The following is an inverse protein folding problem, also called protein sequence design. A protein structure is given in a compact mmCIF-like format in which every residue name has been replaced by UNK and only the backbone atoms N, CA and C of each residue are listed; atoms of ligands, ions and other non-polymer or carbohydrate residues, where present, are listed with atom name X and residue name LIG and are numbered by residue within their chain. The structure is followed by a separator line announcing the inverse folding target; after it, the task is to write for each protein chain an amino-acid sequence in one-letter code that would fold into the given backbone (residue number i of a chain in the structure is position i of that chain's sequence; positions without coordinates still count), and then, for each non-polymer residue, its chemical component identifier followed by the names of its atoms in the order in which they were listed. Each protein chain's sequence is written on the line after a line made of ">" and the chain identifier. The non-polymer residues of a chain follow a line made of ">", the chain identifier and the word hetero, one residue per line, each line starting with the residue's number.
data_IF_903721352058
#
_entry.id   IF_903721352058
#
_cell.length_a   1.000
_cell.length_b   1.000
_cell.length_c   1.000
_cell.angle_alpha   90.00
_cell.angle_beta   90.00
_cell.angle_gamma   90.00
#
_symmetry.space_group_name_H-M   'P 1'
#
loop_
_entity.id
_entity.type
_entity.pdbx_description
1 polymer ?
#
# COMPACT_ATOMS: atom_id res chain seq x y z
N UNK A 1 -11.26 -2.15 -13.98
CA UNK A 1 -9.75 -1.22 -13.47
C UNK A 1 -8.52 -2.72 -14.08
N UNK A 2 -8.84 -3.35 -12.72
CA UNK A 2 -8.16 -5.12 -12.81
C UNK A 2 -8.51 -6.02 -13.71
N UNK A 3 -9.96 -6.13 -14.24
CA UNK A 3 -10.76 -7.10 -15.15
C UNK A 3 -9.82 -6.68 -16.45
N UNK A 4 -9.76 -5.29 -16.79
CA UNK A 4 -9.14 -4.97 -18.29
C UNK A 4 -8.08 -5.19 -18.34
N UNK A 5 -7.03 -5.15 -17.42
CA UNK A 5 -5.67 -5.63 -17.22
C UNK A 5 -5.73 -6.65 -17.33
N UNK A 6 -6.61 -7.75 -17.30
CA UNK A 6 -6.87 -9.16 -17.21
C UNK A 6 -7.22 -9.31 -18.82
N UNK A 7 -7.97 -9.00 -19.05
CA UNK A 7 -8.74 -9.11 -20.73
C UNK A 7 -7.02 -9.07 -21.76
N UNK A 8 -6.44 -7.84 -21.48
CA UNK A 8 -5.23 -7.65 -21.66
C UNK A 8 -4.10 -8.69 -22.07
N UNK A 9 -4.01 -9.60 -21.11
CA UNK A 9 -3.04 -10.54 -20.85
C UNK A 9 -2.78 -12.24 -21.12
N UNK A 10 -2.01 -12.65 -21.28
CA UNK A 10 -2.06 -13.90 -21.64
C UNK A 10 -3.11 -14.64 -20.61
N UNK A 11 -4.01 -15.46 -20.99
CA UNK A 11 -4.98 -15.93 -19.75
C UNK A 11 -4.24 -16.88 -19.16
N UNK A 12 -3.17 -17.64 -19.16
CA UNK A 12 -2.62 -18.59 -18.56
C UNK A 12 -1.27 -18.03 -17.63
N UNK A 13 -1.38 -16.52 -17.62
CA UNK A 13 -0.77 -15.49 -16.66
C UNK A 13 -1.46 -15.41 -15.46
N UNK A 14 -2.77 -15.77 -15.91
CA UNK A 14 -3.98 -15.36 -14.19
C UNK A 14 -4.44 -16.86 -13.69
N UNK A 15 -4.33 -16.56 -12.90
CA UNK A 15 -5.29 -17.71 -11.77
C UNK A 15 -6.18 -18.51 -12.65
N UNK A 16 -6.54 -19.86 -12.67
CA UNK A 16 -7.61 -20.46 -13.30
C UNK A 16 -8.51 -20.18 -13.24
N UNK A 17 -9.36 -19.64 -11.95
CA UNK A 17 -10.81 -19.20 -12.24
C UNK A 17 -11.02 -17.80 -12.94
N UNK A 18 -9.45 -17.02 -12.93
CA UNK A 18 -9.61 -15.90 -13.74
C UNK A 18 -9.90 -16.10 -15.34
N UNK A 19 -8.38 -17.37 -15.54
CA UNK A 19 -8.03 -17.34 -16.71
C UNK A 19 -9.16 -17.92 -17.89
N UNK A 20 -9.74 -19.31 -17.02
CA UNK A 20 -10.64 -19.58 -17.70
C UNK A 20 -11.78 -18.51 -18.07
N UNK A 21 -12.28 -18.08 -17.50
CA UNK A 21 -13.53 -16.40 -17.98
C UNK A 21 -12.65 -15.79 -18.84
N UNK A 22 -11.62 -15.44 -18.87
CA UNK A 22 -10.78 -14.67 -19.42
C UNK A 22 -10.59 -15.21 -20.72
N UNK A 23 -9.95 -16.23 -21.04
CA UNK A 23 -10.11 -17.39 -21.69
C UNK A 23 -11.11 -17.29 -22.62
N UNK A 24 -12.76 -17.36 -22.04
CA UNK A 24 -13.84 -17.59 -22.45
C UNK A 24 -14.12 -15.94 -23.63
N UNK A 25 -13.82 -15.25 -22.30
CA UNK A 25 -13.60 -13.87 -23.31
C UNK A 25 -12.96 -13.55 -24.12
N UNK A 26 -11.94 -13.92 -23.99
CA UNK A 26 -10.91 -13.71 -25.06
C UNK A 26 -11.10 -14.93 -26.06
N UNK A 27 -11.81 -15.71 -26.64
CA UNK A 27 -12.17 -16.62 -27.37
C UNK A 27 -13.55 -16.23 -27.96
N UNK A 28 -14.70 -14.94 -27.33
CA UNK A 28 -15.70 -14.81 -27.90
C UNK A 28 -15.45 -13.00 -28.39
N UNK A 29 -14.44 -12.45 -27.84
CA UNK A 29 -14.34 -11.39 -28.05
C UNK A 29 -13.18 -10.58 -28.34
N UNK A 30 -12.11 -9.75 -28.58
CA UNK A 30 -11.04 -9.30 -28.77
C UNK A 30 -10.61 -8.21 -27.91
N UNK A 31 -9.25 -8.21 -27.36
CA UNK A 31 -9.01 -7.47 -25.89
C UNK A 31 -9.42 -5.80 -26.70
N UNK A 32 -9.30 -5.47 -27.73
CA UNK A 32 -9.40 -4.16 -28.37
C UNK A 32 -10.69 -3.66 -28.26
N UNK A 33 -11.53 -5.01 -27.83
CA UNK A 33 -13.33 -4.81 -28.28
C UNK A 33 -13.51 -3.69 -26.44
N UNK A 34 -12.99 -4.34 -25.51
CA UNK A 34 -13.03 -3.79 -24.09
C UNK A 34 -12.38 -2.43 -23.63
N UNK A 35 -13.28 -1.32 -23.39
CA UNK A 35 -12.95 -0.20 -22.60
C UNK A 35 -13.05 -0.23 -21.45
N UNK A 36 -12.36 0.79 -20.67
CA UNK A 36 -12.45 1.42 -19.36
C UNK A 36 -13.81 2.43 -19.12
N UNK A 37 -14.57 2.12 -18.16
CA UNK A 37 -15.81 3.12 -18.07
C UNK A 37 -15.41 3.68 -16.52
N UNK A 38 -15.37 4.59 -16.80
CA UNK A 38 -14.99 5.59 -15.46
C UNK A 38 -16.35 5.82 -14.11
N UNK A 39 -16.21 5.79 -13.02
CA UNK A 39 -16.69 5.50 -12.74
C UNK A 39 -18.29 6.74 -12.30
N UNK A 40 -18.02 7.89 -12.77
CA UNK A 40 -19.21 8.88 -13.32
C UNK A 40 -19.91 8.87 -14.46
N UNK A 41 -19.32 7.98 -14.87
CA UNK A 41 -20.08 7.42 -15.98
C UNK A 41 -20.75 5.63 -16.41
N UNK A 42 -20.63 5.12 -14.97
CA UNK A 42 -20.78 3.58 -14.64
C UNK A 42 -21.86 3.54 -14.34
N UNK A 43 -23.38 3.28 -15.47
CA UNK A 43 -24.71 3.22 -14.32
C UNK A 43 -24.31 2.19 -13.42
N UNK A 44 -23.86 1.00 -13.18
CA UNK A 44 -24.16 0.08 -12.43
C UNK A 44 -23.06 0.35 -11.14
N UNK A 45 -22.45 1.77 -10.77
CA UNK A 45 -21.96 1.90 -9.28
C UNK A 45 -23.23 2.51 -8.74
N UNK A 46 -24.47 2.78 -9.21
CA UNK A 46 -25.68 3.02 -8.47
C UNK A 46 -26.34 2.13 -7.59
N UNK A 47 -26.11 0.98 -8.59
CA UNK A 47 -26.83 -0.41 -7.30
C UNK A 47 -25.97 -0.88 -6.66
N UNK A 48 -24.31 -0.55 -6.50
CA UNK A 48 -23.20 -1.49 -5.78
C UNK A 48 -22.92 -0.46 -4.91
N UNK A 49 -23.37 1.06 -5.07
CA UNK A 49 -23.09 1.63 -3.94
C UNK A 49 -24.55 2.59 -2.76
N UNK A 50 -25.22 2.14 -3.77
CA UNK A 50 -26.50 2.92 -3.34
C UNK A 50 -26.59 4.08 -3.68
N UNK A 51 -28.07 3.99 -4.36
CA UNK A 51 -28.55 5.43 -4.71
C UNK A 51 -29.96 5.73 -4.09
N UNK A 52 -30.18 7.18 -3.83
CA UNK A 52 -31.66 7.39 -3.13
C UNK A 52 -32.83 7.17 -3.95
N UNK A 53 -33.83 6.43 -4.05
CA UNK A 53 -34.91 6.38 -4.70
C UNK A 53 -35.47 7.40 -5.80
N UNK A 54 -36.06 8.78 -4.73
CA UNK A 54 -36.23 9.83 -5.51
C UNK A 54 -35.22 10.33 -6.90
N UNK A 55 -33.93 10.08 -6.25
CA UNK A 55 -33.04 10.75 -7.20
C UNK A 55 -32.51 9.50 -8.55
N UNK A 56 -32.97 8.16 -8.35
CA UNK A 56 -32.57 7.57 -8.89
C UNK A 56 -34.06 7.66 -10.57
N UNK A 57 -35.19 8.15 -9.42
CA UNK A 57 -36.20 8.24 -10.57
C UNK A 57 -35.81 9.59 -11.53
N UNK A 58 -35.02 10.20 -11.19
CA UNK A 58 -34.76 11.48 -12.48
C UNK A 58 -32.87 11.53 -12.91
N UNK A 59 -32.59 9.74 -12.55
CA UNK A 59 -30.82 9.84 -12.80
C UNK A 59 -31.03 9.51 -14.49
N UNK A 60 -30.77 10.41 -15.23
CA UNK A 60 -30.51 9.97 -16.80
C UNK A 60 -29.47 9.14 -16.84
N UNK A 61 -28.08 9.11 -16.33
CA UNK A 61 -27.68 7.95 -16.62
C UNK A 61 -28.00 6.77 -16.01
N UNK A 62 -28.53 6.94 -15.42
CA UNK A 62 -29.21 5.23 -15.14
C UNK A 62 -29.83 4.67 -16.07
N UNK A 63 -31.35 5.47 -16.62
CA UNK A 63 -31.83 5.44 -17.50
C UNK A 63 -31.81 5.40 -18.86
N UNK A 64 -30.73 5.83 -19.67
CA UNK A 64 -30.13 6.26 -21.14
C UNK A 64 -28.90 6.01 -20.67
N UNK A 65 -28.30 5.51 -20.32
CA UNK A 65 -26.73 5.26 -20.10
C UNK A 65 -25.94 6.69 -20.26
N UNK A 66 -24.91 6.05 -20.53
CA UNK A 66 -23.62 7.47 -20.79
C UNK A 66 -23.41 7.65 -21.98
N UNK A 67 -23.66 9.29 -22.34
CA UNK A 67 -23.53 9.77 -23.64
C UNK A 67 -22.53 9.13 -24.81
N UNK A 68 -21.44 8.79 -24.71
CA UNK A 68 -20.40 8.44 -25.21
C UNK A 68 -20.91 7.02 -26.01
N UNK A 69 -21.95 6.48 -25.68
CA UNK A 69 -22.31 4.82 -25.73
C UNK A 69 -23.20 5.49 -27.87
N UNK A 70 -23.86 6.68 -27.23
CA UNK A 70 -24.85 7.01 -27.94
C UNK A 70 -24.25 8.02 -28.72
N UNK A 71 -23.36 8.47 -29.15
CA UNK A 71 -22.46 9.61 -29.83
C UNK A 71 -21.39 8.66 -30.62
N UNK A 72 -21.00 7.20 -30.36
CA UNK A 72 -20.10 6.32 -30.72
C UNK A 72 -18.59 6.69 -30.64
N UNK A 73 -18.50 8.05 -30.08
CA UNK A 73 -17.57 9.18 -29.58
C UNK A 73 -16.95 8.37 -27.96
N UNK A 74 -15.63 7.55 -27.97
CA UNK A 74 -15.58 6.92 -27.17
C UNK A 74 -14.44 7.88 -26.08
N UNK A 75 -13.80 8.12 -24.81
CA UNK A 75 -13.27 9.03 -24.25
C UNK A 75 -12.16 8.35 -24.41
N UNK A 76 -11.30 8.78 -24.59
CA UNK A 76 -9.47 7.92 -24.61
C UNK A 76 -9.39 8.83 -23.01
N UNK A 77 -9.38 7.80 -21.88
CA UNK A 77 -8.72 7.34 -20.98
C UNK A 77 -7.78 6.56 -20.53
N UNK A 78 -7.06 7.15 -19.71
CA UNK A 78 -5.91 6.31 -18.81
C UNK A 78 -6.74 5.26 -17.77
N UNK A 79 -6.39 4.09 -17.96
CA UNK A 79 -6.77 2.65 -17.02
C UNK A 79 -6.32 3.45 -15.88
N UNK A 80 -7.18 3.62 -14.58
CA UNK A 80 -6.32 4.14 -13.29
C UNK A 80 -5.69 2.72 -13.01
N UNK A 81 -4.73 2.68 -12.69
CA UNK A 81 -4.04 1.33 -11.78
C UNK A 81 -4.84 1.24 -10.70
N UNK A 82 -4.83 0.04 -10.77
CA UNK A 82 -5.91 -0.53 -9.38
C UNK A 82 -4.60 -0.26 -7.85
N UNK A 83 -5.32 1.31 -7.44
CA UNK A 83 -4.52 1.29 -6.26
C UNK A 83 -4.71 0.54 -5.15
N UNK A 84 -4.23 -0.31 -5.03
CA UNK A 84 -3.96 -1.86 -3.71
C UNK A 84 -3.98 -0.73 -2.42
N UNK A 85 -5.18 -0.69 -1.79
CA UNK A 85 -4.56 0.54 -0.60
C UNK A 85 -3.73 0.03 0.22
N UNK A 86 -2.80 -0.49 0.22
CA UNK A 86 -2.33 -1.29 0.85
C UNK A 86 -0.86 -1.27 1.25
N UNK A 87 -0.05 -0.33 0.87
CA UNK A 87 1.11 -0.37 0.01
C UNK A 87 2.05 -1.08 1.56
N UNK A 88 3.05 -1.40 0.65
CA UNK A 88 4.57 -1.71 0.92
C UNK A 88 5.34 -1.33 1.98
N UNK A 89 5.58 -1.75 3.35
CA UNK A 89 6.32 -0.78 4.50
C UNK A 89 7.84 -0.74 3.85
N UNK A 90 8.75 -0.43 4.44
CA UNK A 90 9.96 0.07 5.05
C UNK A 90 10.34 0.42 6.14
N UNK A 91 10.99 -0.30 7.47
CA UNK A 91 11.02 0.39 8.56
C UNK A 91 13.01 0.49 8.51
N UNK A 92 13.24 1.60 9.01
CA UNK A 92 14.70 1.86 9.32
C UNK A 92 14.91 2.38 10.36
N UNK A 93 16.52 2.30 11.59
CA UNK A 93 16.54 2.59 11.97
C UNK A 93 17.09 4.34 12.30
N UNK A 94 16.93 5.07 12.77
CA UNK A 94 17.55 6.29 13.08
C UNK A 94 17.82 6.37 14.25
N UNK A 95 19.38 6.95 14.66
CA UNK A 95 19.92 7.96 15.98
C UNK A 95 20.14 8.84 16.54
N UNK A 96 19.23 9.55 15.28
CA UNK A 96 18.47 10.83 15.43
C UNK A 96 17.64 11.70 14.31
N UNK A 97 17.31 12.53 14.99
CA UNK A 97 15.87 13.28 14.47
C UNK A 97 16.29 14.35 13.64
N UNK A 98 17.52 14.32 12.81
CA UNK A 98 18.22 15.48 11.75
C UNK A 98 17.61 15.31 10.34
N UNK A 99 17.95 16.06 9.40
CA UNK A 99 18.11 16.30 8.19
C UNK A 99 19.48 14.69 7.33
N UNK A 100 20.55 15.13 8.56
CA UNK A 100 21.01 14.31 7.51
C UNK A 100 21.10 12.60 7.66
N UNK A 101 20.33 12.40 9.04
CA UNK A 101 19.79 11.16 9.53
C UNK A 101 18.86 10.65 8.47
N UNK A 102 17.72 11.82 8.06
CA UNK A 102 16.87 11.54 6.88
C UNK A 102 17.62 11.10 5.73
N UNK A 103 18.72 12.14 5.29
CA UNK A 103 19.08 11.79 4.00
C UNK A 103 20.24 10.38 3.91
N UNK A 104 20.73 10.10 5.15
CA UNK A 104 21.37 8.54 5.25
C UNK A 104 20.32 7.48 5.42
N UNK A 105 19.16 7.68 5.67
CA UNK A 105 17.98 6.58 5.45
C UNK A 105 17.81 7.12 4.20
N UNK A 106 17.48 7.57 3.77
CA UNK A 106 16.83 8.25 2.16
C UNK A 106 17.86 7.11 1.25
N UNK A 107 19.07 7.13 1.51
CA UNK A 107 20.41 6.84 0.36
C UNK A 107 20.10 5.17 0.88
N UNK A 108 19.84 5.00 1.87
CA UNK A 108 19.72 3.35 1.90
C UNK A 108 18.42 2.97 1.65
N UNK A 109 17.60 3.16 1.76
CA UNK A 109 16.07 3.01 1.06
C UNK A 109 16.70 2.94 -0.29
N UNK A 110 17.33 3.81 -0.97
CA UNK A 110 17.12 4.05 -2.34
C UNK A 110 18.00 2.68 -2.53
N UNK A 111 19.24 2.27 -2.29
CA UNK A 111 19.96 1.23 -2.57
C UNK A 111 19.36 -0.06 -2.45
N UNK A 112 18.40 0.01 -1.37
CA UNK A 112 17.39 -1.35 -1.35
C UNK A 112 16.26 -1.27 -2.43
N UNK A 113 15.45 -0.57 -2.71
CA UNK A 113 14.51 -0.61 -3.40
C UNK A 113 14.20 0.55 -4.64
N UNK A 114 15.40 1.00 -4.65
CA UNK A 114 15.47 1.55 -5.76
C UNK A 114 15.14 3.52 -5.38
N UNK A 115 15.43 4.30 -6.72
CA UNK A 115 14.66 5.54 -6.25
C UNK A 115 13.51 6.26 -6.60
N UNK A 116 12.47 6.74 -5.83
CA UNK A 116 11.84 7.28 -5.97
C UNK A 116 11.41 8.42 -7.25
N UNK A 117 10.46 8.13 -7.69
CA UNK A 117 9.90 9.23 -9.05
C UNK A 117 9.62 10.66 -8.05
N UNK A 118 8.48 9.79 -6.85
CA UNK A 118 8.09 10.77 -6.15
C UNK A 118 8.27 10.51 -4.57
N UNK A 119 8.16 11.79 -4.11
CA UNK A 119 8.55 11.59 -2.59
C UNK A 119 7.25 12.19 -2.04
N UNK A 120 6.23 12.05 -1.03
CA UNK A 120 5.86 12.84 0.09
C UNK A 120 6.00 12.75 1.72
N UNK A 121 5.48 13.86 2.19
CA UNK A 121 6.21 14.58 3.67
C UNK A 121 5.29 15.35 4.29
N UNK A 122 4.74 14.88 5.65
CA UNK A 122 5.17 16.82 6.15
C UNK A 122 5.67 17.27 6.27
N UNK A 123 5.39 18.48 6.58
CA UNK A 123 6.89 19.77 7.01
C UNK A 123 7.68 19.83 8.08
N UNK A 124 7.78 18.52 8.54
CA UNK A 124 8.67 18.47 9.74
C UNK A 124 10.03 19.03 9.64
N UNK A 125 10.58 19.47 10.10
CA UNK A 125 12.01 20.08 9.86
C UNK A 125 12.94 19.73 9.58
N UNK A 126 13.37 18.38 9.69
CA UNK A 126 14.32 17.36 9.00
C UNK A 126 13.98 16.95 7.35
N UNK A 127 12.78 16.61 6.92
CA UNK A 127 12.12 17.17 6.04
C UNK A 127 12.36 17.96 4.96
N UNK A 128 12.21 19.51 5.31
CA UNK A 128 12.45 20.66 5.07
C UNK A 128 13.63 20.77 4.71
N UNK A 129 14.73 20.51 6.33
CA UNK A 129 16.60 20.57 5.98
C UNK A 129 16.69 19.65 4.57
N UNK A 130 16.34 18.18 4.85
CA UNK A 130 16.58 17.48 3.89
C UNK A 130 16.70 18.09 2.04
N UNK A 131 15.33 18.42 2.27
CA UNK A 131 14.95 18.81 0.77
C UNK A 131 15.67 20.00 0.08
N UNK A 132 16.20 20.85 1.14
CA UNK A 132 16.76 22.21 0.53
C UNK A 132 18.63 21.25 0.88
N UNK A 133 18.93 20.38 1.33
CA UNK A 133 20.06 19.86 0.83
C UNK A 133 20.45 19.09 -0.24
N UNK A 134 19.71 18.34 -0.65
CA UNK A 134 19.46 17.79 -1.76
C UNK A 134 19.51 18.41 -3.05
N UNK A 135 19.02 19.60 -2.74
CA UNK A 135 18.64 20.41 -4.05
C UNK A 135 19.66 21.04 -3.88
N UNK A 136 20.67 21.86 -2.74
CA UNK A 136 21.70 22.18 -2.89
C UNK A 136 23.14 21.38 -3.47
N UNK A 137 22.69 20.22 -3.22
CA UNK A 137 23.82 18.90 -3.51
C UNK A 137 23.56 18.91 -5.31
N UNK A 138 22.46 18.73 -5.77
CA UNK A 138 21.86 18.89 -7.06
C UNK A 138 22.80 20.18 -8.05
N UNK A 139 22.32 21.59 -6.98
CA UNK A 139 22.72 22.57 -7.87
C UNK A 139 24.26 22.94 -8.17
N UNK A 140 25.09 21.74 -7.00
CA UNK A 140 26.40 22.14 -7.29
C UNK A 140 27.10 20.50 -8.28
N UNK A 141 26.52 19.94 -8.53
CA UNK A 141 26.50 19.34 -9.73
C UNK A 141 26.62 19.67 -10.69
N UNK A 142 26.11 20.89 -11.13
CA UNK A 142 25.65 21.73 -12.47
C UNK A 142 27.05 23.03 -13.12
N UNK A 143 27.96 22.01 -14.09
CA UNK A 143 27.95 22.93 -15.00
C UNK A 143 27.51 21.60 -16.04
N UNK A 144 26.61 20.90 -16.47
CA UNK A 144 26.46 19.86 -17.57
C UNK A 144 26.06 20.72 -18.73
N UNK A 145 26.61 19.77 -19.94
CA UNK A 145 26.40 20.00 -21.04
C UNK A 145 24.41 19.73 -21.05
N UNK A 146 23.33 20.85 -22.23
CA UNK A 146 22.07 20.42 -21.91
C UNK A 146 21.03 19.25 -21.93
N UNK A 147 22.36 17.56 -22.75
CA UNK A 147 21.80 16.56 -22.13
C UNK A 147 21.77 15.84 -21.15
N UNK A 148 23.01 16.20 -20.37
CA UNK A 148 23.35 15.35 -18.61
C UNK A 148 22.31 16.27 -18.22
N UNK A 149 22.02 17.64 -18.13
CA UNK A 149 20.84 18.83 -17.50
C UNK A 149 20.12 17.72 -17.30
N UNK A 150 19.15 17.65 -18.75
CA UNK A 150 18.11 17.15 -19.12
C UNK A 150 17.66 15.50 -17.92
N UNK A 151 18.83 14.58 -18.65
CA UNK A 151 18.82 13.55 -17.55
C UNK A 151 19.15 13.18 -16.43
N UNK A 152 19.69 14.52 -15.87
CA UNK A 152 19.52 14.60 -14.01
C UNK A 152 18.32 15.15 -13.53
N UNK A 153 17.67 16.54 -14.53
CA UNK A 153 16.43 16.81 -14.31
C UNK A 153 15.27 15.48 -14.11
N UNK A 154 15.31 14.62 -15.17
CA UNK A 154 14.17 13.79 -15.22
C UNK A 154 14.62 12.32 -14.26
N UNK A 155 15.68 12.47 -13.73
CA UNK A 155 16.46 11.66 -13.21
C UNK A 155 16.05 11.88 -10.86
N UNK A 156 15.62 13.46 -11.12
CA UNK A 156 15.30 13.93 -9.64
C UNK A 156 14.09 13.77 -9.31
N UNK A 157 13.92 13.40 -7.91
CA UNK A 157 12.59 13.12 -7.08
C UNK A 157 11.68 13.93 -6.75
N UNK A 158 10.94 14.17 -7.11
CA UNK A 158 9.71 15.26 -7.38
C UNK A 158 8.94 15.18 -5.93
N UNK A 159 9.57 15.71 -4.93
CA UNK A 159 9.59 15.88 -3.64
C UNK A 159 8.44 16.86 -3.15
N UNK A 160 7.14 16.46 -2.91
CA UNK A 160 6.05 17.08 -2.42
C UNK A 160 5.45 17.19 -0.41
N UNK A 161 5.57 17.98 -0.10
CA UNK A 161 5.20 18.28 1.01
C UNK A 161 3.73 18.55 0.67
N UNK A 162 2.91 18.10 2.39
CA UNK A 162 1.55 17.52 2.48
C UNK A 162 0.95 19.23 2.45
N UNK A 163 0.00 19.77 2.08
CA UNK A 163 -0.77 20.86 2.89
C UNK A 163 -0.59 21.14 4.47
N UNK A 164 -0.72 22.31 4.73
CA UNK A 164 -0.65 22.35 6.24
C UNK A 164 -2.03 21.87 6.78
N UNK A 165 -2.11 21.00 7.74
CA UNK A 165 -3.54 20.84 8.43
C UNK A 165 -3.97 19.71 8.13
N UNK A 166 -3.81 18.84 7.05
CA UNK A 166 -4.62 18.06 6.26
C UNK A 166 -3.90 16.86 6.07
N UNK A 167 -3.90 16.20 7.61
CA UNK A 167 -3.91 14.57 8.07
C UNK A 167 -4.38 13.56 7.59
N UNK A 168 -5.51 14.10 6.61
CA UNK A 168 -5.98 12.64 6.01
C UNK A 168 -5.31 12.37 4.88
N UNK A 169 -4.15 13.21 4.21
CA UNK A 169 -3.12 12.44 2.94
C UNK A 169 -2.13 11.76 3.55
N UNK A 170 -1.98 11.64 5.29
CA UNK A 170 -0.93 10.76 5.81
C UNK A 170 -1.51 9.38 6.15
N UNK A 171 -2.56 9.56 6.09
CA UNK A 171 -2.99 7.92 6.58
C UNK A 171 -2.49 6.61 6.92
N UNK A 172 -1.95 6.88 5.21
CA UNK A 172 -1.28 5.49 4.92
C UNK A 172 -0.06 4.72 5.92
N UNK A 173 0.73 5.91 5.15
CA UNK A 173 1.90 5.50 6.76
C UNK A 173 1.44 5.15 8.07
N UNK A 174 0.54 6.26 8.48
CA UNK A 174 0.49 6.44 9.82
C UNK A 174 0.13 4.79 9.84
N UNK A 175 -0.89 4.54 9.78
CA UNK A 175 -1.76 2.93 9.50
C UNK A 175 -0.21 2.17 9.36
N UNK A 176 0.90 1.91 8.48
CA UNK A 176 1.87 1.24 8.41
C UNK A 176 2.58 1.18 10.34
N UNK A 177 2.68 2.40 10.55
CA UNK A 177 3.48 3.03 11.75
C UNK A 177 2.80 2.54 13.02
N UNK A 178 1.07 2.71 12.86
CA UNK A 178 0.59 2.25 14.13
C UNK A 178 0.50 0.73 14.23
N UNK A 179 0.61 -0.02 13.18
CA UNK A 179 0.67 -1.29 13.02
C UNK A 179 2.15 -1.86 13.63
N UNK A 180 3.35 -1.43 12.94
CA UNK A 180 4.23 -1.65 13.73
C UNK A 180 4.53 -1.71 15.35
N UNK A 181 4.06 -0.34 15.77
CA UNK A 181 4.30 0.11 17.29
C UNK A 181 3.62 -1.20 18.10
N UNK A 182 2.17 -1.14 17.29
CA UNK A 182 1.52 -1.70 18.11
C UNK A 182 1.91 -3.63 18.51
N UNK A 183 2.86 -4.37 17.86
CA UNK A 183 3.42 -5.13 17.91
C UNK A 183 4.36 -4.90 18.65
N UNK A 184 5.70 -4.47 18.32
CA UNK A 184 6.61 -4.21 19.03
C UNK A 184 6.61 -3.77 20.16
N UNK A 185 5.40 -2.69 21.02
CA UNK A 185 5.21 -2.40 22.36
C UNK A 185 4.65 -3.65 23.00
N UNK A 186 3.90 -4.63 22.17
CA UNK A 186 3.60 -5.70 23.32
C UNK A 186 4.67 -6.59 23.30
N UNK A 187 5.29 -7.02 22.32
CA UNK A 187 6.54 -8.37 22.48
C UNK A 187 7.50 -7.64 22.81
N UNK A 188 7.98 -7.02 22.76
CA UNK A 188 9.55 -6.10 22.92
C UNK A 188 9.34 -5.41 24.61
N UNK A 189 8.50 -5.18 24.72
CA UNK A 189 7.92 -3.98 26.27
C UNK A 189 9.19 -3.11 26.20
N UNK A 190 9.77 -3.96 27.89
CA UNK A 190 10.84 -2.81 28.28
C UNK A 190 12.31 -4.10 28.36
N UNK A 191 12.13 -4.99 26.95
CA UNK A 191 13.60 -5.90 26.85
C UNK A 191 14.66 -5.03 26.64
N UNK A 192 15.49 -4.94 26.71
CA UNK A 192 17.19 -4.34 26.53
C UNK A 192 17.73 -4.85 25.09
N UNK A 193 17.41 -4.37 23.83
CA UNK A 193 17.59 -5.29 23.14
C UNK A 193 19.69 -4.42 22.93
N UNK A 194 20.53 -4.79 22.20
CA UNK A 194 21.57 -4.17 21.05
C UNK A 194 20.83 -3.68 19.96
N UNK A 195 21.42 -3.01 19.65
CA UNK A 195 21.37 -2.23 17.94
C UNK A 195 20.87 -3.45 16.97
N UNK A 196 21.60 -4.10 17.02
CA UNK A 196 21.79 -5.35 16.02
C UNK A 196 20.36 -5.92 15.94
N UNK A 197 20.53 -6.83 17.52
CA UNK A 197 19.06 -7.17 17.72
C UNK A 197 18.24 -6.96 17.67
N UNK A 198 18.25 -5.19 17.53
CA UNK A 198 16.72 -3.85 17.58
C UNK A 198 16.47 -4.31 15.95
N UNK A 199 17.66 -4.38 15.58
CA UNK A 199 17.56 -4.26 14.09
C UNK A 199 16.98 -5.79 13.13
N UNK A 200 17.75 -6.67 13.68
CA UNK A 200 17.26 -7.86 13.18
C UNK A 200 15.38 -8.11 13.39
N UNK A 201 14.77 -7.14 14.92
CA UNK A 201 13.87 -7.53 15.14
C UNK A 201 12.51 -6.23 14.31
N UNK A 202 13.13 -5.42 13.93
CA UNK A 202 12.52 -4.54 13.17
C UNK A 202 12.48 -4.97 11.96
N UNK A 203 13.36 -5.23 10.78
CA UNK A 203 13.62 -6.23 9.66
C UNK A 203 12.77 -7.14 9.70
N UNK A 204 12.52 -7.68 10.16
CA UNK A 204 11.53 -9.76 10.46
C UNK A 204 10.30 -8.81 10.79
N UNK A 205 9.60 -7.75 11.47
CA UNK A 205 8.71 -6.81 11.71
C UNK A 205 7.88 -6.26 10.20
N UNK A 206 8.97 -5.38 9.52
CA UNK A 206 8.95 -5.26 7.84
C UNK A 206 8.17 -6.71 7.09
N UNK A 207 9.39 -7.74 7.07
CA UNK A 207 8.91 -8.98 6.47
C UNK A 207 7.14 -9.10 6.82
N UNK A 208 7.31 -9.62 7.63
CA UNK A 208 5.28 -9.95 8.17
C UNK A 208 4.75 -8.55 7.94
N UNK A 209 4.70 -7.82 7.94
CA UNK A 209 3.98 -6.67 7.20
C UNK A 209 3.93 -6.72 5.77
N UNK A 210 5.62 -7.13 5.27
CA UNK A 210 4.90 -6.90 3.38
C UNK A 210 4.45 -8.72 3.62
N UNK A 211 4.61 -9.34 4.21
CA UNK A 211 3.61 -10.98 3.80
C UNK A 211 2.38 -10.96 4.08
N UNK A 212 1.93 -10.01 3.85
CA UNK A 212 0.60 -9.58 4.39
C UNK A 212 -0.13 -9.77 3.29
N UNK A 213 -1.54 -10.91 3.13
CA UNK A 213 -2.53 -10.82 2.10
C UNK A 213 -3.14 -9.09 1.98
N UNK A 214 -3.01 -9.21 0.45
CA UNK A 214 -3.75 -7.79 0.09
C UNK A 214 -5.15 -8.07 -0.68
N UNK A 215 -5.79 -9.50 -0.84
CA UNK A 215 -7.01 -9.81 -1.61
C UNK A 215 -7.02 -11.06 -0.22
N UNK A 216 -8.78 -11.30 -0.04
CA UNK A 216 -8.97 -12.50 0.39
C UNK A 216 -8.60 -13.76 -0.19
N UNK A 217 -8.38 -14.77 0.57
CA UNK A 217 -8.01 -16.12 -0.35
C UNK A 217 -8.87 -16.53 -1.18
N UNK A 218 -8.28 -17.07 -2.19
CA UNK A 218 -9.31 -17.71 -2.95
C UNK A 218 -10.17 -18.92 -2.27
N UNK A 219 -11.26 -18.96 -3.21
CA UNK A 219 -12.13 -20.27 -2.82
C UNK A 219 -12.34 -21.52 -3.23
N UNK A 220 -10.81 -21.42 -3.88
CA UNK A 220 -10.63 -23.01 -4.36
C UNK A 220 -8.87 -23.48 -3.66
N UNK A 221 -9.62 -24.85 -3.14
CA UNK A 221 -8.82 -25.37 -2.51
C UNK A 221 -7.25 -25.65 -2.54
N UNK A 222 -6.82 -25.77 -4.09
CA UNK A 222 -5.37 -26.02 -4.67
C UNK A 222 -5.34 -24.41 -4.55
N UNK A 223 -5.60 -23.25 -4.66
CA UNK A 223 -4.55 -22.17 -4.89
C UNK A 223 -4.50 -21.64 -3.16
N UNK A 224 -3.09 -22.05 -2.60
CA UNK A 224 -2.94 -21.24 -1.60
C UNK A 224 -2.09 -20.20 -1.81
N UNK A 225 -1.99 -19.61 -3.05
CA UNK A 225 -1.59 -18.35 -3.33
C UNK A 225 -1.84 -16.81 -3.17
N UNK A 226 -1.39 -16.40 -1.97
CA UNK A 226 -1.85 -14.83 -1.75
C UNK A 226 -1.12 -13.59 -2.28
N UNK A 227 -1.61 -12.50 -2.69
CA UNK A 227 -0.71 -11.67 -3.54
C UNK A 227 -0.84 -10.99 -2.14
N UNK A 228 0.78 -10.53 -2.19
CA UNK A 228 1.19 -9.79 -0.73
C UNK A 228 2.04 -8.15 -0.90
N UNK A 229 2.15 -7.14 -0.42
CA UNK A 229 3.05 -6.60 -1.23
C UNK A 229 4.41 -6.95 -1.07
N UNK A 230 4.94 -7.83 -0.60
CA UNK A 230 6.49 -8.40 -0.99
C UNK A 230 6.44 -8.72 -2.81
N UNK A 231 5.03 -9.14 -3.10
CA UNK A 231 5.25 -9.60 -4.38
C UNK A 231 5.88 -8.34 -5.59
N UNK A 232 5.38 -7.38 -5.09
CA UNK A 232 5.59 -6.09 -5.78
C UNK A 232 6.95 -5.76 -5.75
N UNK A 233 7.17 -5.95 -4.36
CA UNK A 233 9.26 -5.42 -3.88
C UNK A 233 10.05 -6.19 -4.95
N UNK A 234 9.45 -7.51 -4.59
CA UNK A 234 10.47 -8.81 -4.87
C UNK A 234 10.27 -9.60 -5.54
N UNK A 235 9.18 -9.41 -6.63
CA UNK A 235 8.84 -10.12 -7.13
C UNK A 235 7.98 -11.74 -6.30
N UNK A 236 8.53 -11.99 -5.03
CA UNK A 236 7.67 -13.12 -4.63
C UNK A 236 7.02 -13.08 -3.45
N UNK A 237 6.64 -14.07 -2.87
CA UNK A 237 6.08 -14.06 -0.97
C UNK A 237 7.87 -13.87 -0.50
N UNK A 238 7.55 -13.40 1.07
CA UNK A 238 8.85 -13.36 1.89
C UNK A 238 8.68 -14.80 2.91
N UNK A 239 9.61 -15.41 2.71
CA UNK A 239 9.53 -16.52 3.78
C UNK A 239 10.79 -16.36 4.87
N UNK A 240 10.49 -16.85 5.45
CA UNK A 240 11.35 -17.05 6.96
C UNK A 240 11.83 -18.20 6.84
N UNK A 241 13.33 -18.48 7.46
CA UNK A 241 13.65 -19.61 7.61
C UNK A 241 13.35 -20.65 8.67
N UNK A 242 13.58 -22.03 8.49
CA UNK A 242 12.50 -23.08 9.64
C UNK A 242 13.12 -22.79 10.52
N UNK A 243 12.36 -21.92 11.59
CA UNK A 243 13.51 -22.44 13.43
C UNK A 243 12.32 -23.21 14.42
N UNK A 244 12.67 -23.73 15.36
CA UNK A 244 12.48 -24.51 16.34
C UNK A 244 11.01 -23.39 17.26
N UNK A 245 10.39 -24.08 17.33
CA UNK A 245 8.88 -23.10 17.98
C UNK A 245 9.55 -23.59 19.71
N UNK A 246 9.56 -22.24 20.30
CA UNK A 246 10.44 -21.75 21.10
C UNK A 246 9.35 -20.93 22.32
N UNK A 247 8.12 -20.81 21.62
CA UNK A 247 6.96 -19.62 22.43
C UNK A 247 6.74 -20.67 23.84
N UNK A 248 6.92 -22.03 23.99
CA UNK A 248 5.85 -22.17 25.11
C UNK A 248 7.61 -22.30 26.31
N UNK A 249 8.44 -22.29 25.88
CA UNK A 249 9.92 -22.50 26.14
C UNK A 249 10.55 -22.05 27.70
N UNK A 250 10.57 -21.93 28.85
CA UNK A 250 11.24 -20.83 29.78
C UNK A 250 12.33 -20.05 29.16
N UNK A 251 12.21 -18.78 29.39
CA UNK A 251 13.47 -17.81 28.81
C UNK A 251 14.81 -17.82 29.38
N UNK A 252 14.69 -18.63 31.23
CA UNK A 252 16.15 -18.95 31.18
C UNK A 252 16.82 -20.06 30.56
N UNK A 253 16.11 -20.88 29.83
CA UNK A 253 16.67 -22.06 29.11
C UNK A 253 17.39 -21.48 27.74
N UNK A 254 17.11 -20.27 27.43
CA UNK A 254 17.17 -19.42 26.19
C UNK A 254 18.46 -19.09 25.88
N UNK A 255 19.45 -19.10 24.70
CA UNK A 255 20.43 -18.16 24.90
C UNK A 255 19.87 -17.03 24.35
N UNK A 256 20.71 -15.55 23.95
CA UNK A 256 20.29 -14.56 23.60
C UNK A 256 19.23 -14.34 22.12
N UNK A 257 20.09 -15.57 21.22
CA UNK A 257 19.68 -15.64 19.93
C UNK A 257 18.00 -16.22 19.92
N UNK A 258 17.81 -17.55 20.80
CA UNK A 258 17.26 -18.09 21.11
C UNK A 258 15.94 -16.94 21.56
N UNK A 259 16.03 -16.17 22.02
CA UNK A 259 15.19 -14.97 23.10
C UNK A 259 14.54 -13.97 21.82
N UNK A 260 15.63 -13.80 21.13
CA UNK A 260 14.84 -12.84 19.53
C UNK A 260 14.20 -13.54 18.55
N UNK A 261 14.31 -14.81 18.71
CA UNK A 261 13.93 -15.91 17.87
C UNK A 261 12.80 -16.02 18.08
N UNK A 262 12.25 -16.61 20.07
CA UNK A 262 11.23 -16.39 20.53
C UNK A 262 9.93 -14.81 20.07
N UNK A 263 10.70 -13.82 20.25
CA UNK A 263 10.26 -12.40 20.72
C UNK A 263 9.49 -12.58 18.94
N UNK A 264 9.84 -12.88 17.79
CA UNK A 264 9.13 -12.77 16.68
C UNK A 264 8.04 -14.08 16.56
N UNK A 265 8.74 -15.03 16.80
CA UNK A 265 7.56 -16.19 16.69
C UNK A 265 6.10 -15.65 17.65
N UNK A 266 6.26 -14.74 18.95
CA UNK A 266 5.15 -14.21 19.31
C UNK A 266 4.40 -13.45 18.61
N UNK A 267 5.72 -12.48 18.18
CA UNK A 267 4.86 -11.23 17.25
C UNK A 267 3.94 -11.61 15.97
N UNK A 268 4.49 -13.09 15.63
CA UNK A 268 3.72 -13.61 14.40
C UNK A 268 2.80 -14.31 15.08
N UNK A 269 2.74 -14.92 15.82
CA UNK A 269 1.59 -15.58 16.45
C UNK A 269 0.27 -14.73 16.71
N UNK A 270 0.83 -13.59 16.98
CA UNK A 270 -0.14 -12.63 17.74
C UNK A 270 -0.79 -11.63 16.14
N UNK A 271 0.23 -11.16 15.60
CA UNK A 271 -0.26 -10.56 14.48
C UNK A 271 -0.78 -11.27 13.43
N UNK A 272 -0.89 -12.38 12.50
CA UNK A 272 -1.36 -13.76 11.91
C UNK A 272 -2.54 -13.64 12.65
N UNK A 273 -3.12 -13.74 14.23
CA UNK A 273 -4.67 -13.68 14.57
C UNK A 273 -5.16 -12.66 14.17
N UNK A 274 -4.88 -11.36 14.65
CA UNK A 274 -5.13 -10.06 14.87
C UNK A 274 -5.29 -9.90 13.32
N UNK A 275 -4.48 -10.09 12.24
CA UNK A 275 -5.12 -9.90 11.30
C UNK A 275 -5.74 -10.47 10.33
N UNK A 276 -5.76 -11.94 10.74
CA UNK A 276 -7.05 -12.75 10.28
C UNK A 276 -8.48 -12.26 10.76
N UNK A 277 -8.31 -12.15 12.02
CA UNK A 277 -9.54 -11.41 12.48
C UNK A 277 -10.05 -9.47 11.96
N UNK A 278 -9.15 -8.92 11.32
CA UNK A 278 -9.53 -8.07 10.98
C UNK A 278 -10.14 -8.16 8.82
N UNK A 279 -9.61 -9.05 8.47
CA UNK A 279 -9.96 -9.90 7.29
C UNK A 279 -11.70 -10.13 7.64
N UNK A 280 -11.86 -10.44 8.83
CA UNK A 280 -13.13 -11.50 8.95
C UNK A 280 -14.51 -10.68 8.99
N UNK A 281 -13.82 -9.49 9.79
CA UNK A 281 -14.80 -8.20 10.62
C UNK A 281 -15.25 -7.64 8.50
N UNK A 282 -16.71 -8.01 8.62
CA UNK A 282 -17.41 -7.64 7.90
C UNK A 282 -17.87 -5.90 8.26
N UNK A 283 -17.41 -5.26 7.21
CA UNK A 283 -17.84 -4.17 7.19
C UNK A 283 -19.24 -3.72 7.77
N UNK A 284 -19.44 -3.28 8.79
CA UNK A 284 -21.05 -3.02 8.76
C UNK A 284 -21.40 -2.21 7.72
N UNK A 285 -22.85 -2.28 7.02
CA UNK A 285 -22.97 -1.22 6.13
C UNK A 285 -23.48 0.03 7.14
N UNK A 286 -22.48 0.94 6.86
CA UNK A 286 -22.70 2.04 7.14
C UNK A 286 -23.94 2.86 6.85
N UNK A 287 -24.86 2.84 7.22
CA UNK A 287 -26.14 3.65 7.16
C UNK A 287 -25.93 5.21 7.87
N UNK A 288 -26.13 6.28 6.97
CA UNK A 288 -25.87 7.14 7.28
C UNK A 288 -26.55 7.85 8.06
N UNK A 289 -26.09 7.75 9.68
CA UNK A 289 -27.00 8.59 11.06
C UNK A 289 -26.48 10.34 10.96
N UNK A 290 -28.16 10.68 10.02
CA UNK A 290 -28.58 11.83 10.01
C UNK A 290 -27.99 12.67 11.01
N UNK A 291 -26.63 13.71 11.29
CA UNK A 291 -26.54 14.54 11.99
C UNK A 291 -27.51 15.40 12.00
N UNK A 292 -28.27 16.11 13.24
CA UNK A 292 -28.88 16.92 13.10
C UNK A 292 -28.01 18.00 13.94
N UNK A 293 -28.29 19.19 13.05
CA UNK A 293 -27.40 20.52 13.01
C UNK A 293 -27.21 20.79 14.93
N UNK A 294 -26.78 20.88 15.69
CA UNK A 294 -26.65 21.66 17.12
C UNK A 294 -25.46 23.00 16.55
N UNK A 295 -26.22 24.29 16.62
CA UNK A 295 -25.07 25.35 16.45
C UNK A 295 -25.06 25.64 18.08
N UNK A 296 -23.60 25.62 18.49
CA UNK A 296 -23.07 26.48 19.36
C UNK A 296 -22.19 27.23 18.74
N UNK A 297 -22.65 28.45 19.25
CA UNK A 297 -21.28 29.98 19.27
C UNK A 297 -20.60 30.01 20.09
N UNK A 298 -19.70 30.62 20.36
CA UNK A 298 -18.60 30.84 21.35
C UNK A 298 -18.08 32.25 21.13
N UNK A 299 -18.40 33.11 21.41
CA UNK A 299 -17.51 34.82 21.75
C UNK A 299 -16.13 34.35 22.12
#
# INVERSE_FOLDING_TARGET
>A
MIVLSWIRKESYQLKTFVANRIATIQEMTSSEQWRYVATEDNPADFVSRGMDSLKLKTCELWWNGPKFLMSNQYPQRQIPVAVIKDPAVHLDIVTDLTSNAFIATLKRFIFRRGKCAKLYSDNATNFVGANIELKKMFNLVCKPDEALASYMASEGIDWKFLPPRAPNFGGLWEAGVKSFKFYLKRVVGNIRLTYEEFLTVIIQIEGMLNSRPLVPLSSDLDDLNVLTPSHFLIGRSITSIVEPDLTDLNENRLDNWQKITKIIQLIWKRWSVDYLNSLQQRNKWHFEKKRMLKLEIWL
#
